data_IF_440938981200
#
_entry.id   IF_440938981200
#
_cell.length_a   1.000
_cell.length_b   1.000
_cell.length_c   1.000
_cell.angle_alpha   90.00
_cell.angle_beta   90.00
_cell.angle_gamma   90.00
#
_symmetry.space_group_name_H-M   'P 1'
#
loop_
_entity.id
_entity.type
_entity.pdbx_description
1 polymer ?
#
# COMPACT_ATOMS: atom_id res chain seq x y z
N UNK A 1 -13.61 -23.70 6.38
CA UNK A 1 -15.30 -23.27 7.27
C UNK A 1 -14.74 -21.82 7.21
N UNK A 2 -16.01 -21.44 7.42
CA UNK A 2 -16.31 -19.93 7.71
C UNK A 2 -15.89 -19.37 9.54
N UNK A 3 -16.20 -20.58 10.47
CA UNK A 3 -16.17 -20.61 11.49
C UNK A 3 -15.08 -20.31 12.40
N UNK A 4 -14.57 -19.18 12.70
CA UNK A 4 -13.70 -18.56 13.37
C UNK A 4 -13.19 -19.31 14.56
N UNK A 5 -14.33 -19.77 15.07
CA UNK A 5 -13.89 -20.63 16.70
C UNK A 5 -13.12 -21.90 16.48
N UNK A 6 -14.43 -22.62 15.63
CA UNK A 6 -13.13 -24.20 15.34
C UNK A 6 -12.23 -24.25 14.84
N UNK A 7 -11.80 -22.61 13.88
CA UNK A 7 -10.31 -22.88 12.71
C UNK A 7 -8.98 -22.38 14.01
N UNK A 8 -9.28 -21.63 14.93
CA UNK A 8 -8.47 -21.14 15.86
C UNK A 8 -8.13 -22.20 17.21
N UNK A 9 -9.23 -22.95 17.35
CA UNK A 9 -9.33 -23.59 19.01
C UNK A 9 -7.99 -24.38 19.14
N UNK A 10 -7.49 -24.99 17.86
CA UNK A 10 -6.26 -26.13 17.81
C UNK A 10 -5.04 -25.71 17.46
N UNK A 11 -5.05 -24.50 16.41
CA UNK A 11 -4.09 -23.51 15.81
C UNK A 11 -2.85 -23.26 16.16
N UNK A 12 -1.54 -23.55 16.10
CA UNK A 12 -0.41 -23.01 16.82
C UNK A 12 -0.56 -21.96 16.13
N UNK A 13 -0.65 -21.17 14.75
CA UNK A 13 0.09 -19.99 14.10
C UNK A 13 -1.45 -19.72 13.56
N UNK A 14 -1.69 -18.67 14.10
CA UNK A 14 -2.86 -17.61 13.76
C UNK A 14 -2.64 -16.42 12.95
N UNK A 15 -2.76 -16.54 11.45
CA UNK A 15 -2.47 -15.40 10.66
C UNK A 15 -3.99 -14.02 10.83
N UNK A 16 -3.80 -13.26 10.67
CA UNK A 16 -4.87 -11.79 10.73
C UNK A 16 -4.62 -11.38 9.66
N UNK A 17 -5.41 -11.48 8.42
CA UNK A 17 -5.09 -11.06 7.28
C UNK A 17 -5.96 -10.14 6.99
N UNK A 18 -6.90 -9.48 7.63
CA UNK A 18 -7.97 -8.67 7.12
C UNK A 18 -7.35 -7.20 6.72
N UNK A 19 -8.85 -6.60 6.11
CA UNK A 19 -9.03 -5.31 5.67
C UNK A 19 -8.63 -4.18 6.57
N UNK A 20 -7.85 -3.50 6.20
CA UNK A 20 -7.56 -2.13 6.85
C UNK A 20 -7.65 -1.18 6.58
N UNK A 21 -8.73 -0.34 5.89
CA UNK A 21 -9.41 0.69 4.75
C UNK A 21 -8.73 1.87 5.55
N UNK A 22 -8.82 3.02 4.65
CA UNK A 22 -8.66 4.37 4.92
C UNK A 22 -10.32 4.94 5.95
N UNK A 23 -10.23 5.88 6.74
CA UNK A 23 -11.17 6.27 7.68
C UNK A 23 -11.37 7.47 6.72
N UNK A 24 -13.05 7.41 6.13
CA UNK A 24 -12.70 8.74 5.63
C UNK A 24 -12.85 10.17 6.61
N UNK A 25 -12.23 11.26 6.22
CA UNK A 25 -12.35 12.60 6.50
C UNK A 25 -10.71 12.51 7.15
N UNK A 26 -10.08 11.88 8.32
CA UNK A 26 -8.65 12.04 8.90
C UNK A 26 -7.39 11.37 8.15
N UNK A 27 -7.72 10.18 7.28
CA UNK A 27 -6.86 9.71 6.67
C UNK A 27 -6.02 8.19 7.23
N UNK A 28 -6.38 8.20 8.61
CA UNK A 28 -6.20 7.01 9.89
C UNK A 28 -6.39 5.96 9.34
N UNK A 29 -5.81 4.24 9.87
CA UNK A 29 -6.39 3.10 9.02
C UNK A 29 -7.85 2.83 10.09
N UNK A 30 -8.66 2.37 9.73
CA UNK A 30 -9.84 1.70 10.06
C UNK A 30 -9.13 0.37 10.72
N UNK A 31 -9.23 0.23 11.83
CA UNK A 31 -8.44 -1.17 13.03
C UNK A 31 -9.47 -1.79 13.47
N UNK A 32 -11.10 -0.97 13.02
CA UNK A 32 -11.87 -2.13 13.78
C UNK A 32 -12.05 -3.68 13.18
N UNK A 33 -11.80 -4.10 12.17
CA UNK A 33 -11.93 -5.22 11.69
C UNK A 33 -10.76 -5.93 11.92
N UNK A 34 -9.32 -5.72 12.87
CA UNK A 34 -8.54 -5.92 13.41
C UNK A 34 -8.84 -6.15 15.17
N UNK A 35 -9.38 -5.47 15.58
CA UNK A 35 -9.79 -5.62 17.29
C UNK A 35 -11.35 -6.55 17.39
N UNK A 36 -12.07 -6.49 15.68
CA UNK A 36 -13.22 -7.58 16.11
C UNK A 36 -12.51 -8.94 16.05
N UNK A 37 -10.95 -9.03 15.71
CA UNK A 37 -10.24 -10.79 14.95
C UNK A 37 -9.88 -10.98 16.03
N UNK A 38 -9.58 -9.72 16.64
CA UNK A 38 -8.24 -10.30 18.02
C UNK A 38 -9.34 -10.96 19.01
N UNK A 39 -10.70 -9.93 19.40
CA UNK A 39 -11.70 -10.55 20.31
C UNK A 39 -11.82 -11.96 20.49
N UNK A 40 -12.71 -12.21 18.94
CA UNK A 40 -13.16 -13.57 18.38
C UNK A 40 -11.66 -14.70 18.67
N UNK A 41 -10.54 -14.28 18.41
CA UNK A 41 -9.35 -15.04 18.33
C UNK A 41 -9.18 -15.79 19.98
N UNK A 42 -9.06 -14.53 20.49
CA UNK A 42 -9.33 -14.56 21.98
C UNK A 42 -9.96 -15.25 22.99
N UNK A 43 -10.99 -15.53 22.53
CA UNK A 43 -12.12 -16.40 23.24
C UNK A 43 -12.07 -17.82 22.51
N UNK A 44 -11.56 -18.11 21.55
CA UNK A 44 -11.37 -19.54 20.77
C UNK A 44 -10.45 -20.24 21.06
N UNK A 45 -8.67 -19.19 21.35
CA UNK A 45 -7.24 -19.58 21.04
C UNK A 45 -7.02 -20.79 22.26
N UNK A 46 -6.32 -21.59 21.86
CA UNK A 46 -5.66 -22.37 22.80
C UNK A 46 -4.52 -21.74 23.31
N UNK A 47 -3.72 -22.15 24.72
CA UNK A 47 -2.94 -21.64 25.37
C UNK A 47 -1.53 -22.27 24.22
N UNK A 48 -0.50 -20.45 24.28
CA UNK A 48 0.85 -21.10 23.56
C UNK A 48 0.66 -20.86 22.04
N UNK A 49 -0.78 -20.42 21.81
CA UNK A 49 -0.84 -19.84 19.95
C UNK A 49 0.50 -18.60 20.01
N UNK A 50 0.21 -18.83 18.44
CA UNK A 50 1.13 -17.32 18.27
C UNK A 50 0.33 -17.12 16.93
N UNK A 51 0.22 -15.42 17.56
CA UNK A 51 -0.93 -14.64 16.40
C UNK A 51 -0.24 -13.41 15.34
N UNK A 52 -0.64 -13.76 14.70
CA UNK A 52 0.22 -12.87 13.44
C UNK A 52 -0.70 -12.26 12.62
N UNK A 53 -0.32 -10.96 12.82
CA UNK A 53 -0.98 -9.73 12.26
C UNK A 53 -0.38 -9.43 10.86
N UNK A 54 -1.06 -10.21 9.90
CA UNK A 54 -0.38 -10.30 8.42
C UNK A 54 -0.53 -8.40 7.61
N UNK A 55 -2.32 -7.94 8.47
CA UNK A 55 -2.89 -7.00 7.65
C UNK A 55 -1.33 -5.76 8.21
N UNK A 56 -1.26 -4.81 7.16
CA UNK A 56 -0.95 -3.55 7.69
C UNK A 56 -1.60 -2.89 8.32
N UNK A 57 -0.77 -2.22 9.48
CA UNK A 57 -1.49 -2.27 10.46
C UNK A 57 -0.63 -0.08 11.05
N UNK A 58 -0.96 0.67 11.76
CA UNK A 58 -0.19 1.88 12.01
C UNK A 58 0.46 1.75 13.54
N UNK A 59 1.48 2.12 13.78
CA UNK A 59 2.65 1.51 14.69
C UNK A 59 1.92 1.73 16.12
N UNK A 60 2.25 0.82 17.02
CA UNK A 60 1.65 0.38 18.10
C UNK A 60 0.51 -0.81 18.12
N UNK A 61 -0.32 -0.62 16.77
CA UNK A 61 -1.41 -2.14 16.85
C UNK A 61 -1.21 -3.26 17.45
N UNK A 62 -0.24 -3.78 17.18
CA UNK A 62 0.02 -5.30 17.81
C UNK A 62 0.28 -4.94 19.15
N UNK A 63 1.01 -4.00 19.42
CA UNK A 63 1.30 -3.45 21.45
C UNK A 63 -0.70 -3.51 21.68
N UNK A 64 -1.38 -2.82 20.71
CA UNK A 64 -2.76 -2.54 21.38
C UNK A 64 -3.48 -3.96 21.50
N UNK A 65 -3.32 -4.97 20.63
CA UNK A 65 -4.14 -6.10 20.02
C UNK A 65 -3.76 -7.04 20.99
N UNK A 66 -1.98 -7.50 21.38
CA UNK A 66 -1.83 -8.02 22.48
C UNK A 66 -2.58 -7.67 23.78
N UNK A 67 -2.45 -6.30 24.43
CA UNK A 67 -2.50 -6.53 25.48
C UNK A 67 -4.35 -6.01 25.82
N UNK A 68 -5.03 -6.33 25.00
CA UNK A 68 -6.28 -6.38 24.48
C UNK A 68 -6.40 -7.93 24.57
N UNK A 69 -5.89 -8.89 24.34
CA UNK A 69 -5.83 -9.80 23.91
C UNK A 69 -5.91 -10.74 25.42
N UNK A 70 -4.89 -10.37 26.08
CA UNK A 70 -4.04 -10.13 27.85
C UNK A 70 -5.17 -10.03 28.78
N UNK A 71 -5.92 -8.92 28.29
CA UNK A 71 -6.95 -8.72 28.85
C UNK A 71 -8.15 -9.37 29.32
N UNK A 72 -8.63 -10.31 27.83
CA UNK A 72 -9.75 -11.00 27.63
C UNK A 72 -9.36 -12.05 28.04
N UNK A 73 -8.45 -12.63 28.05
CA UNK A 73 -7.70 -13.91 28.99
C UNK A 73 -6.31 -13.87 29.83
N UNK A 74 -6.58 -13.67 30.73
CA UNK A 74 -6.00 -13.44 31.76
C UNK A 74 -5.11 -14.50 32.29
N UNK A 75 -3.56 -14.76 32.14
CA UNK A 75 -3.05 -15.80 32.69
C UNK A 75 -2.79 -16.87 31.46
N UNK A 76 -3.12 -16.96 30.45
CA UNK A 76 -3.30 -17.18 29.37
C UNK A 76 -2.15 -16.90 28.06
N UNK A 77 -1.07 -18.40 27.96
CA UNK A 77 -0.04 -17.47 27.62
C UNK A 77 0.07 -17.90 26.19
N UNK A 78 0.32 -16.79 25.38
CA UNK A 78 0.47 -16.65 23.60
C UNK A 78 1.97 -15.42 22.95
N UNK A 79 1.73 -15.48 21.87
CA UNK A 79 3.04 -15.33 21.25
C UNK A 79 2.25 -13.91 20.18
N UNK A 80 2.92 -12.36 20.38
CA UNK A 80 2.38 -11.76 19.58
C UNK A 80 3.56 -11.63 18.15
N UNK A 81 3.10 -11.67 17.26
CA UNK A 81 4.07 -10.96 15.84
C UNK A 81 3.31 -10.26 15.19
N UNK A 82 4.18 -9.47 14.44
CA UNK A 82 3.74 -8.42 13.71
C UNK A 82 5.01 -8.97 11.91
N UNK A 83 4.05 -9.57 10.97
CA UNK A 83 4.54 -9.79 9.88
C UNK A 83 3.84 -9.00 8.91
N UNK A 84 4.18 -8.14 8.21
CA UNK A 84 3.46 -7.56 7.27
C UNK A 84 4.26 -7.96 6.17
N UNK A 85 3.06 -7.67 4.75
CA UNK A 85 3.18 -8.33 3.35
C UNK A 85 3.73 -6.76 2.66
N UNK A 86 4.78 -7.68 1.35
CA UNK A 86 5.26 -6.50 0.80
C UNK A 86 4.75 -6.99 -0.77
N UNK A 87 4.04 -6.81 -1.08
CA UNK A 87 3.20 -8.01 -1.75
C UNK A 87 2.63 -6.78 -3.03
N UNK A 88 2.73 -7.04 -4.50
CA UNK A 88 2.85 -6.24 -5.58
C UNK A 88 1.31 -6.74 -5.82
N UNK A 89 -0.07 -6.30 -5.88
CA UNK A 89 -0.89 -6.46 -6.63
C UNK A 89 -0.99 -6.89 -8.15
N UNK A 90 -1.41 -8.21 -8.92
CA UNK A 90 -1.51 -8.82 -10.50
C UNK A 90 -0.16 -9.53 -9.99
N UNK A 91 1.12 -9.77 -9.18
CA UNK A 91 1.80 -10.45 -9.01
C UNK A 91 2.22 -11.30 -7.54
N UNK A 92 1.15 -11.11 -6.43
CA UNK A 92 1.49 -11.56 -5.27
C UNK A 92 1.58 -12.88 -4.66
N UNK A 93 1.14 -13.93 -5.33
CA UNK A 93 1.65 -15.39 -5.60
C UNK A 93 3.36 -15.15 -5.72
N UNK A 94 3.62 -14.68 -6.92
CA UNK A 94 4.84 -14.74 -7.02
C UNK A 94 6.37 -13.90 -5.70
N UNK A 95 5.84 -12.36 -5.75
CA UNK A 95 6.44 -11.84 -4.75
C UNK A 95 6.62 -12.66 -3.20
N UNK A 96 5.15 -13.56 -2.76
CA UNK A 96 5.02 -14.33 -1.82
C UNK A 96 5.88 -15.66 -1.94
N UNK A 97 5.83 -16.42 -3.01
CA UNK A 97 6.81 -17.32 -2.70
C UNK A 97 8.42 -16.98 -2.79
N UNK A 98 8.54 -16.20 -3.65
CA UNK A 98 9.86 -15.34 -4.00
C UNK A 98 10.21 -14.22 -3.31
N UNK A 99 10.09 -13.64 -2.00
CA UNK A 99 10.37 -12.77 -1.22
C UNK A 99 11.60 -11.99 -1.42
N UNK A 100 11.74 -10.45 -1.67
CA UNK A 100 13.07 -10.07 -1.53
C UNK A 100 13.31 -10.21 -0.03
N UNK A 101 13.16 -10.03 1.45
CA UNK A 101 12.91 -10.09 2.24
C UNK A 101 11.32 -10.59 3.18
N UNK A 102 11.61 -11.22 4.27
CA UNK A 102 10.51 -11.13 5.21
C UNK A 102 10.68 -10.71 6.37
N UNK A 103 9.67 -10.01 6.69
CA UNK A 103 10.15 -8.72 7.95
C UNK A 103 9.21 -9.49 9.15
N UNK A 104 9.97 -9.86 10.34
CA UNK A 104 9.08 -10.77 11.58
C UNK A 104 9.45 -9.67 12.88
N UNK A 105 8.25 -9.01 13.08
CA UNK A 105 8.41 -7.92 14.77
C UNK A 105 7.82 -9.32 15.84
N UNK A 106 8.63 -9.55 16.65
CA UNK A 106 8.38 -10.26 17.46
C UNK A 106 7.99 -9.57 19.50
N UNK A 107 7.00 -9.98 20.03
CA UNK A 107 7.48 -9.66 21.54
C UNK A 107 8.21 -10.71 22.43
N UNK A 108 8.41 -11.99 21.66
CA UNK A 108 9.12 -12.89 22.39
C UNK A 108 9.70 -13.84 21.43
N UNK A 109 10.94 -15.19 22.06
CA UNK A 109 11.37 -15.54 21.31
C UNK A 109 9.96 -17.05 20.82
N UNK A 110 9.60 -17.34 21.71
CA UNK A 110 8.49 -18.22 20.60
C UNK A 110 7.62 -18.32 19.98
N UNK A 111 7.71 -16.38 19.70
CA UNK A 111 6.84 -16.27 18.34
C UNK A 111 8.15 -16.10 17.17
N UNK A 112 9.42 -15.83 17.59
CA UNK A 112 10.09 -15.44 16.15
C UNK A 112 10.58 -17.38 16.10
N UNK A 113 10.69 -17.91 16.95
CA UNK A 113 10.65 -19.54 16.63
C UNK A 113 10.11 -20.31 15.52
N UNK A 114 8.36 -19.90 15.89
CA UNK A 114 7.10 -20.04 15.39
C UNK A 114 7.46 -20.00 14.09
N UNK A 115 7.49 -18.59 13.45
CA UNK A 115 8.28 -17.90 12.25
C UNK A 115 9.00 -18.01 11.69
N UNK A 116 10.14 -18.67 12.26
CA UNK A 116 11.11 -19.39 11.87
C UNK A 116 10.28 -20.88 10.87
N UNK A 117 9.77 -21.47 11.64
CA UNK A 117 9.30 -22.97 11.35
C UNK A 117 8.43 -22.78 9.86
N UNK A 118 7.49 -21.73 10.16
CA UNK A 118 6.45 -21.30 9.25
C UNK A 118 6.86 -20.42 7.97
N UNK A 119 8.07 -20.19 7.73
CA UNK A 119 8.72 -19.48 6.49
C UNK A 119 10.27 -20.35 6.38
N UNK A 120 10.34 -22.00 6.88
CA UNK A 120 11.55 -22.27 6.39
C UNK A 120 11.21 -22.62 5.17
N UNK A 121 10.41 -22.87 4.16
CA UNK A 121 10.54 -23.54 2.95
C UNK A 121 11.46 -22.21 2.22
N UNK A 122 11.03 -21.24 2.25
CA UNK A 122 11.70 -19.74 1.77
C UNK A 122 13.35 -19.67 2.48
N UNK A 123 13.78 -19.87 3.41
CA UNK A 123 15.39 -20.39 3.57
C UNK A 123 16.14 -21.22 2.52
N UNK A 124 15.11 -22.09 1.84
CA UNK A 124 15.48 -23.04 0.84
C UNK A 124 16.58 -22.40 0.13
N UNK A 125 15.98 -20.97 -0.41
CA UNK A 125 16.02 -20.00 -1.62
C UNK A 125 16.70 -18.84 -0.95
N UNK A 126 17.61 -18.85 0.09
CA UNK A 126 18.43 -17.54 0.71
C UNK A 126 17.72 -16.74 1.45
N UNK A 127 15.81 -16.30 1.09
CA UNK A 127 15.48 -15.81 1.17
C UNK A 127 15.90 -14.48 2.35
N UNK A 128 16.37 -13.51 2.79
CA UNK A 128 16.58 -13.27 4.03
C UNK A 128 15.76 -12.60 5.14
N UNK A 129 15.69 -13.16 6.40
CA UNK A 129 14.60 -12.88 7.62
C UNK A 129 14.92 -12.00 8.36
N UNK A 130 14.75 -10.93 9.01
CA UNK A 130 14.80 -9.92 9.47
C UNK A 130 14.02 -10.05 10.81
N UNK A 131 14.47 -10.03 11.98
CA UNK A 131 13.84 -10.53 12.91
C UNK A 131 14.38 -9.34 14.24
N UNK A 132 12.76 -8.50 14.40
CA UNK A 132 12.77 -7.07 15.24
C UNK A 132 11.72 -7.14 15.88
N UNK A 133 11.67 -5.93 16.43
CA UNK A 133 10.69 -5.32 17.22
C UNK A 133 9.23 -5.36 16.82
N UNK A 134 7.89 -5.05 17.28
CA UNK A 134 6.56 -5.30 16.62
C UNK A 134 6.62 -3.86 15.99
N UNK A 135 6.81 -2.82 16.73
CA UNK A 135 7.46 -1.26 15.87
C UNK A 135 8.08 -1.51 15.12
N UNK A 136 9.09 -2.24 15.21
CA UNK A 136 10.15 -1.82 13.82
C UNK A 136 9.40 -2.50 12.52
N UNK A 137 8.49 -3.66 12.48
CA UNK A 137 8.41 -4.08 11.63
C UNK A 137 6.66 -3.40 11.37
N UNK A 138 6.28 -2.83 11.89
CA UNK A 138 5.25 -1.51 11.52
C UNK A 138 5.80 -0.97 11.00
N UNK A 139 7.22 -0.05 11.00
CA UNK A 139 7.15 1.33 11.05
C UNK A 139 7.84 0.89 9.41
N UNK A 140 8.93 -0.52 9.10
CA UNK A 140 9.07 -0.73 7.94
C UNK A 140 8.61 -0.90 7.04
N UNK A 141 7.30 -1.26 7.01
CA UNK A 141 5.86 -1.76 6.22
C UNK A 141 5.34 -0.05 5.11
N UNK A 142 5.29 0.63 6.37
CA UNK A 142 4.97 2.26 5.93
C UNK A 142 6.19 2.88 5.16
N UNK A 143 7.27 3.12 6.19
CA UNK A 143 8.26 3.21 5.15
C UNK A 143 8.86 3.26 4.23
N UNK A 144 8.55 1.49 3.72
CA UNK A 144 8.69 1.50 2.24
C UNK A 144 8.21 1.79 1.48
N UNK A 145 6.68 1.84 1.92
CA UNK A 145 5.73 2.43 0.79
C UNK A 145 5.88 3.88 0.30
N UNK A 146 5.83 4.54 2.11
CA UNK A 146 5.93 6.04 1.58
C UNK A 146 7.62 6.52 0.37
N UNK A 147 8.32 5.66 0.68
CA UNK A 147 9.58 5.91 0.08
C UNK A 147 9.65 5.60 -0.92
N UNK A 148 8.72 4.66 -1.68
CA UNK A 148 8.68 4.14 -3.04
C UNK A 148 7.42 5.52 -4.05
N UNK A 149 6.42 5.79 -2.90
CA UNK A 149 5.68 6.63 -3.12
C UNK A 149 6.57 8.60 -3.79
N UNK A 150 7.72 8.39 -2.68
CA UNK A 150 8.37 9.70 -2.90
C UNK A 150 9.41 9.40 -4.29
N UNK A 151 9.65 8.57 -4.81
CA UNK A 151 10.58 7.90 -5.65
C UNK A 151 9.93 8.29 -6.86
N UNK A 152 8.38 8.23 -7.12
CA UNK A 152 7.29 8.07 -8.02
C UNK A 152 7.25 9.84 -8.21
N UNK A 153 6.87 10.27 -6.87
CA UNK A 153 6.89 11.84 -7.18
C UNK A 153 7.74 12.57 -7.20
N UNK A 154 8.73 12.34 -6.94
CA UNK A 154 10.71 13.26 -7.28
C UNK A 154 10.78 13.15 -8.76
N UNK A 155 10.53 11.22 -9.46
CA UNK A 155 10.80 11.79 -11.37
C UNK A 155 10.10 12.29 -12.08
N UNK A 156 8.77 12.52 -11.13
CA UNK A 156 7.13 13.18 -12.08
C UNK A 156 8.03 14.61 -11.86
N UNK A 157 8.56 15.82 -10.96
CA UNK A 157 8.83 16.60 -10.55
C UNK A 157 10.00 16.94 -11.77
N UNK A 158 10.96 15.46 -11.98
CA UNK A 158 12.00 15.87 -12.81
C UNK A 158 11.62 16.05 -14.00
N UNK A 159 10.72 14.87 -14.67
CA UNK A 159 9.48 15.05 -16.00
C UNK A 159 9.62 16.28 -16.19
N UNK A 160 8.94 17.66 -15.20
CA UNK A 160 7.74 18.31 -15.44
C UNK A 160 9.13 19.70 -15.99
N UNK A 161 10.48 19.24 -14.75
CA UNK A 161 11.92 20.22 -15.49
C UNK A 161 12.27 19.75 -16.86
N UNK A 162 12.46 18.64 -17.18
CA UNK A 162 12.84 18.02 -18.22
C UNK A 162 12.00 18.73 -19.40
N UNK A 163 10.35 19.25 -19.34
CA UNK A 163 9.76 19.39 -20.64
C UNK A 163 9.90 21.07 -20.62
N UNK A 164 10.61 21.58 -19.49
CA UNK A 164 10.65 23.50 -19.55
C UNK A 164 12.31 23.16 -20.35
N UNK A 165 13.17 22.58 -20.18
CA UNK A 165 14.65 22.73 -20.20
C UNK A 165 14.79 22.05 -21.66
N UNK A 166 13.97 21.25 -22.57
CA UNK A 166 13.86 20.46 -23.48
C UNK A 166 14.92 18.64 -22.82
N UNK A 167 14.54 18.49 -21.97
CA UNK A 167 15.56 17.60 -21.67
C UNK A 167 15.00 16.26 -21.56
N UNK A 168 15.27 14.88 -20.97
CA UNK A 168 14.00 13.49 -21.55
C UNK A 168 14.32 12.45 -20.28
N UNK A 169 13.51 12.88 -19.93
CA UNK A 169 13.52 12.28 -18.54
C UNK A 169 13.64 10.60 -18.31
N UNK A 170 13.57 9.60 -19.84
CA UNK A 170 13.54 8.79 -19.44
C UNK A 170 15.22 8.38 -19.41
N UNK A 171 16.05 9.14 -20.12
CA UNK A 171 17.48 9.03 -20.26
C UNK A 171 18.23 9.78 -18.66
N UNK A 172 17.78 10.66 -18.06
CA UNK A 172 17.48 11.06 -16.57
C UNK A 172 17.49 9.86 -15.53
N UNK A 173 16.50 9.21 -15.78
CA UNK A 173 15.67 8.04 -15.04
C UNK A 173 16.95 6.96 -14.96
N UNK A 174 17.02 6.67 -16.69
CA UNK A 174 17.94 5.58 -16.46
C UNK A 174 19.21 5.93 -16.17
N UNK A 175 20.30 6.99 -15.90
CA UNK A 175 21.18 7.50 -15.89
C UNK A 175 21.71 7.76 -13.98
N UNK A 176 20.40 7.84 -13.40
CA UNK A 176 20.70 7.87 -12.12
C UNK A 176 20.31 6.81 -11.34
N UNK A 177 19.08 5.94 -12.07
CA UNK A 177 18.82 4.38 -12.11
C UNK A 177 20.03 3.63 -11.81
N UNK A 178 20.91 3.72 -12.55
CA UNK A 178 22.65 3.02 -12.82
C UNK A 178 23.37 3.09 -11.40
N UNK A 179 22.90 3.99 -10.68
CA UNK A 179 23.79 4.44 -9.69
C UNK A 179 23.10 3.36 -8.06
N UNK A 180 23.53 2.21 -7.74
CA UNK A 180 23.26 1.16 -6.69
C UNK A 180 22.38 1.89 -5.47
N UNK A 181 22.81 3.36 -5.19
CA UNK A 181 22.30 3.73 -3.83
C UNK A 181 20.83 4.41 -4.32
N UNK A 182 20.66 4.44 -5.46
CA UNK A 182 19.37 4.84 -5.83
C UNK A 182 18.73 3.78 -6.27
N UNK A 183 19.17 2.79 -7.43
CA UNK A 183 18.41 1.83 -7.91
C UNK A 183 17.06 2.54 -9.11
N UNK A 184 17.08 1.67 -10.07
CA UNK A 184 16.11 2.30 -11.43
C UNK A 184 14.71 1.76 -11.02
N UNK A 185 14.31 1.01 -10.04
CA UNK A 185 12.85 0.79 -9.64
C UNK A 185 12.13 1.97 -9.16
N UNK A 186 11.02 2.13 -9.36
CA UNK A 186 10.08 3.21 -9.19
C UNK A 186 10.76 4.93 -9.39
N UNK A 187 11.25 4.77 -10.78
CA UNK A 187 11.31 6.09 -11.92
C UNK A 187 10.98 6.17 -12.83
N UNK A 188 9.68 5.64 -13.11
CA UNK A 188 8.95 6.14 -14.38
C UNK A 188 8.20 6.99 -14.23
N UNK A 189 7.96 8.36 -14.88
CA UNK A 189 7.34 9.29 -14.54
C UNK A 189 5.70 9.03 -14.87
N UNK A 190 4.73 9.36 -14.43
CA UNK A 190 3.35 9.61 -15.17
C UNK A 190 2.30 10.70 -14.48
N UNK A 191 0.97 10.28 -14.67
CA UNK A 191 0.02 11.19 -13.97
C UNK A 191 -0.20 11.22 -12.72
N UNK A 192 0.49 10.58 -12.21
CA UNK A 192 0.82 9.97 -10.37
C UNK A 192 0.44 8.76 -10.41
N UNK A 193 0.26 8.77 -9.04
CA UNK A 193 0.37 6.94 -8.28
C UNK A 193 -0.96 7.06 -7.83
N UNK A 194 -1.61 5.93 -7.51
CA UNK A 194 -2.58 5.58 -7.48
C UNK A 194 -2.74 4.07 -6.49
N UNK A 195 -3.65 2.93 -6.82
CA UNK A 195 -3.56 2.03 -5.97
C UNK A 195 -4.42 1.70 -5.09
N UNK A 196 -4.15 0.75 -4.00
CA UNK A 196 -5.03 0.69 -2.65
C UNK A 196 -3.32 0.66 -1.81
N UNK A 197 -2.73 0.72 -1.75
CA UNK A 197 -1.41 0.83 -0.74
C UNK A 197 -0.58 2.28 -0.62
N UNK A 198 -0.57 3.10 -1.90
CA UNK A 198 0.35 4.23 -2.03
C UNK A 198 -0.21 5.05 -1.24
N UNK A 199 -1.75 5.47 -1.57
CA UNK A 199 -2.52 6.54 -1.20
C UNK A 199 -2.34 6.42 0.00
N UNK A 200 -3.15 5.30 0.58
CA UNK A 200 -3.98 4.95 1.82
C UNK A 200 -2.36 4.84 3.05
N UNK A 201 -1.37 4.09 3.03
CA UNK A 201 -0.16 3.96 3.40
C UNK A 201 0.87 5.05 3.28
N UNK A 202 0.58 6.22 2.69
CA UNK A 202 1.40 7.75 2.80
C UNK A 202 0.59 8.27 3.72
N UNK A 203 -0.54 8.49 3.48
CA UNK A 203 -1.66 8.96 4.80
C UNK A 203 -1.63 8.80 6.19
N UNK A 204 -1.60 7.32 6.53
CA UNK A 204 -1.79 6.50 7.34
C UNK A 204 -0.59 7.09 8.42
N UNK A 205 0.51 7.07 7.36
CA UNK A 205 2.18 7.33 7.97
C UNK A 205 2.30 8.62 8.10
N UNK A 206 2.32 9.18 7.57
CA UNK A 206 1.66 10.96 7.76
C UNK A 206 0.87 11.32 9.20
N UNK A 207 -0.24 10.87 9.00
CA UNK A 207 -1.12 11.09 9.86
C UNK A 207 -0.65 10.42 11.70
N UNK A 208 0.21 9.12 11.43
CA UNK A 208 0.94 8.50 12.57
C UNK A 208 1.78 9.44 13.41
N UNK A 209 2.86 10.04 12.40
CA UNK A 209 3.74 11.12 12.60
C UNK A 209 3.43 12.18 13.16
N UNK A 210 1.83 12.99 13.00
CA UNK A 210 1.27 14.04 13.51
C UNK A 210 1.16 13.13 14.92
N UNK A 211 0.29 12.30 14.89
CA UNK A 211 -0.17 12.08 16.70
C UNK A 211 0.77 11.74 17.26
N UNK A 212 1.88 11.11 17.20
CA UNK A 212 3.19 10.56 17.92
C UNK A 212 4.08 11.93 17.85
N UNK A 213 4.00 13.21 17.56
CA UNK A 213 4.79 14.14 17.70
C UNK A 213 6.15 14.55 16.61
N UNK A 214 6.28 13.77 16.03
CA UNK A 214 7.01 13.29 14.98
C UNK A 214 6.46 13.71 13.79
N UNK A 215 6.20 14.25 12.97
CA UNK A 215 5.47 14.98 11.53
C UNK A 215 6.42 14.71 10.78
N UNK A 216 5.66 13.94 9.59
CA UNK A 216 6.40 13.17 8.34
C UNK A 216 6.65 14.16 7.38
N UNK A 217 6.61 15.63 7.60
CA UNK A 217 6.89 16.44 6.41
C UNK A 217 7.19 16.27 4.88
N UNK A 218 7.87 15.39 4.77
CA UNK A 218 8.64 14.88 3.41
C UNK A 218 6.97 13.64 2.53
N UNK A 219 6.45 13.32 3.74
CA UNK A 219 5.55 12.42 3.24
C UNK A 219 4.29 13.19 2.61
N UNK A 220 4.01 14.41 3.63
CA UNK A 220 2.91 15.09 3.89
C UNK A 220 3.04 16.02 2.75
N UNK A 221 4.00 16.11 1.70
CA UNK A 221 4.20 17.04 0.43
C UNK A 221 3.97 15.90 -0.41
N UNK A 222 4.82 14.76 -0.11
CA UNK A 222 4.31 13.49 -1.49
C UNK A 222 3.52 13.57 -1.86
N UNK A 223 2.26 13.06 -0.79
CA UNK A 223 0.72 12.89 -0.62
C UNK A 223 0.34 14.59 -1.24
N UNK A 224 0.71 15.85 -1.29
CA UNK A 224 0.15 17.02 -1.51
C UNK A 224 0.38 17.10 -3.02
N UNK A 225 2.11 16.79 -3.44
CA UNK A 225 2.24 16.73 -5.31
C UNK A 225 1.22 15.81 -5.83
N UNK A 226 1.41 14.67 -4.86
CA UNK A 226 1.02 13.96 -5.82
C UNK A 226 -0.77 13.84 -6.39
N UNK A 227 -1.52 14.42 -5.42
CA UNK A 227 -2.89 14.81 -5.59
C UNK A 227 -2.59 16.45 -6.92
N UNK A 228 -1.98 17.16 -6.50
CA UNK A 228 -1.37 18.12 -7.24
C UNK A 228 -1.22 18.09 -9.24
N UNK A 229 -0.45 17.00 -9.26
CA UNK A 229 0.00 16.36 -10.10
C UNK A 229 -1.22 15.97 -11.24
N UNK A 230 -2.05 15.17 -10.55
CA UNK A 230 -3.62 14.37 -11.04
C UNK A 230 -4.13 15.38 -11.68
N UNK A 231 -4.35 16.82 -10.58
CA UNK A 231 -5.16 18.01 -11.50
C UNK A 231 -4.55 18.22 -12.57
N UNK A 232 -3.09 18.49 -12.30
CA UNK A 232 -2.13 19.71 -13.54
C UNK A 232 -2.23 19.09 -15.19
N UNK A 233 -2.46 17.41 -14.74
CA UNK A 233 -2.67 16.43 -15.54
C UNK A 233 -3.56 16.64 -16.45
N UNK A 234 -4.87 17.46 -16.00
CA UNK A 234 -6.26 17.05 -16.41
C UNK A 234 -6.13 18.39 -17.44
N UNK A 235 -5.38 19.71 -16.63
CA UNK A 235 -5.43 21.12 -16.98
C UNK A 235 -4.65 21.00 -18.42
N UNK A 236 -3.31 20.31 -18.74
CA UNK A 236 -2.26 20.22 -19.78
C UNK A 236 -2.97 19.04 -20.64
N UNK A 237 -4.03 18.76 -20.52
CA UNK A 237 -5.04 18.08 -21.60
C UNK A 237 -6.55 18.65 -21.78
N UNK A 238 -6.47 19.70 -21.21
CA UNK A 238 -7.57 20.53 -21.85
C UNK A 238 -7.29 21.67 -22.35
N UNK A 239 -5.38 22.02 -22.09
CA UNK A 239 -5.18 23.06 -22.65
C UNK A 239 -4.42 22.56 -24.20
N UNK A 240 -3.90 21.38 -24.78
CA UNK A 240 -3.76 20.92 -25.69
C UNK A 240 -5.05 20.79 -26.12
N UNK A 241 -6.12 20.00 -25.84
CA UNK A 241 -7.45 19.68 -26.75
C UNK A 241 -8.01 21.75 -27.59
N UNK A 242 -7.51 22.13 -26.54
CA UNK A 242 -8.24 23.46 -26.76
C UNK A 242 -7.14 24.31 -27.73
N UNK A 243 -5.99 24.23 -28.05
CA UNK A 243 -4.97 24.39 -28.93
C UNK A 243 -5.57 23.43 -30.00
N UNK A 244 -5.47 22.51 -30.39
CA UNK A 244 -6.04 21.52 -31.27
C UNK A 244 -7.11 21.65 -32.03
N UNK A 245 -8.28 22.45 -31.32
CA UNK A 245 -9.10 22.31 -31.88
C UNK A 245 -10.47 21.00 -31.15
N UNK A 246 -9.78 19.85 -30.97
CA UNK A 246 -10.44 19.01 -30.50
C UNK A 246 -11.69 19.01 -28.89
N UNK A 247 -12.43 18.16 -29.69
CA UNK A 247 -13.58 17.99 -28.28
C UNK A 247 -13.42 16.35 -27.62
N UNK A 248 -13.00 15.63 -28.39
CA UNK A 248 -12.77 14.16 -27.78
C UNK A 248 -11.53 13.92 -27.52
N UNK A 249 -11.39 12.98 -26.72
CA UNK A 249 -10.13 12.81 -26.08
C UNK A 249 -10.39 11.10 -26.04
N UNK A 250 -9.37 10.27 -26.32
CA UNK A 250 -9.24 8.76 -25.78
C UNK A 250 -8.05 8.59 -25.00
N UNK A 251 -8.71 7.82 -23.87
CA UNK A 251 -7.98 7.68 -22.68
C UNK A 251 -7.81 6.02 -22.86
N UNK A 252 -6.47 5.22 -22.52
CA UNK A 252 -6.07 4.70 -22.58
C UNK A 252 -5.78 3.26 -21.40
N UNK A 253 -6.00 2.80 -20.94
CA UNK A 253 -6.17 2.27 -19.35
C UNK A 253 -6.61 3.29 -18.27
N UNK A 254 -7.36 2.47 -17.36
CA UNK A 254 -8.30 3.05 -16.33
C UNK A 254 -7.87 2.46 -14.93
N UNK A 255 -7.16 1.19 -14.89
CA UNK A 255 -6.43 0.62 -13.87
C UNK A 255 -5.11 1.24 -13.03
N UNK A 256 -5.09 1.63 -12.19
CA UNK A 256 -4.07 2.48 -11.68
C UNK A 256 -2.44 1.85 -11.86
N UNK A 257 -2.56 0.38 -12.54
CA UNK A 257 -1.32 -0.19 -13.11
C UNK A 257 -1.80 -1.07 -14.14
N UNK A 258 -0.66 -1.86 -14.64
CA UNK A 258 -0.74 -3.28 -15.27
C UNK A 258 -0.83 -4.03 -14.88
N UNK A 259 -1.42 -5.65 -15.47
CA UNK A 259 -1.98 -6.92 -15.02
C UNK A 259 -2.79 -6.68 -13.71
N UNK A 260 -4.17 -5.54 -13.35
CA UNK A 260 -4.83 -5.59 -12.79
C UNK A 260 -5.96 -4.69 -12.82
N UNK A 261 -7.24 -5.17 -12.61
CA UNK A 261 -8.45 -4.31 -12.32
C UNK A 261 -8.86 -3.71 -11.59
N UNK A 262 -7.95 -3.21 -10.45
CA UNK A 262 -8.10 -2.17 -9.40
C UNK A 262 -7.79 -0.71 -10.18
N UNK A 263 -8.91 -0.33 -9.82
CA UNK A 263 -9.20 1.47 -10.21
C UNK A 263 -9.21 2.04 -8.52
N UNK A 264 -8.80 1.71 -7.58
CA UNK A 264 -8.86 2.62 -6.65
C UNK A 264 -7.55 3.63 -6.77
N UNK A 265 -8.10 5.17 -6.70
CA UNK A 265 -7.10 5.92 -6.58
C UNK A 265 -6.50 6.11 -7.74
N UNK A 266 -7.10 5.47 -8.77
CA UNK A 266 -6.31 5.74 -10.22
C UNK A 266 -6.21 6.88 -10.58
N UNK A 267 -4.92 7.69 -11.11
CA UNK A 267 -5.46 8.59 -11.73
C UNK A 267 -6.12 9.27 -12.47
N UNK A 268 -7.01 8.26 -13.93
CA UNK A 268 -7.78 8.28 -14.39
C UNK A 268 -9.41 8.70 -14.02
N UNK A 269 -9.52 8.53 -12.64
CA UNK A 269 -10.40 8.85 -11.92
C UNK A 269 -10.82 10.14 -11.37
N UNK A 270 -9.42 10.61 -11.50
CA UNK A 270 -9.56 12.37 -10.86
C UNK A 270 -9.13 13.14 -12.44
N UNK A 271 -8.82 12.42 -13.19
CA UNK A 271 -8.79 13.28 -14.43
C UNK A 271 -9.93 13.25 -15.85
N UNK A 272 -10.50 12.44 -15.95
CA UNK A 272 -11.42 11.86 -16.76
C UNK A 272 -12.76 12.89 -16.24
N UNK A 273 -13.48 12.74 -14.96
CA UNK A 273 -14.14 13.53 -14.36
C UNK A 273 -13.93 15.14 -15.00
N UNK A 274 -12.41 15.27 -14.83
CA UNK A 274 -12.09 16.84 -15.03
C UNK A 274 -12.26 17.31 -16.26
N UNK A 275 -11.95 16.46 -17.13
CA UNK A 275 -12.20 16.16 -18.66
C UNK A 275 -13.39 16.72 -19.17
N UNK A 276 -14.52 15.93 -18.76
CA UNK A 276 -15.71 16.04 -19.24
C UNK A 276 -16.23 17.20 -18.31
N UNK A 277 -15.93 17.80 -16.92
CA UNK A 277 -15.95 18.88 -16.63
C UNK A 277 -15.80 20.14 -17.42
N UNK A 278 -14.74 19.98 -18.18
CA UNK A 278 -14.12 21.11 -19.32
C UNK A 278 -15.00 21.24 -20.60
N UNK A 279 -15.99 19.75 -20.95
CA UNK A 279 -16.91 19.80 -22.25
C UNK A 279 -15.87 18.99 -22.87
N UNK A 280 -15.35 18.59 -22.64
CA UNK A 280 -14.54 17.23 -23.53
C UNK A 280 -15.52 16.13 -23.37
N UNK A 281 -15.65 15.26 -24.48
CA UNK A 281 -15.82 13.94 -24.78
C UNK A 281 -15.25 13.04 -24.48
N UNK A 282 -15.13 12.16 -23.48
CA UNK A 282 -14.41 11.52 -23.45
C UNK A 282 -14.51 9.92 -23.29
N UNK A 283 -13.60 8.98 -24.52
CA UNK A 283 -14.28 7.51 -24.54
C UNK A 283 -12.45 6.75 -23.90
N UNK A 284 -13.07 5.57 -23.13
CA UNK A 284 -11.64 4.83 -22.14
C UNK A 284 -11.78 3.47 -22.56
N UNK A 285 -10.91 2.72 -22.59
CA UNK A 285 -10.72 1.80 -22.77
C UNK A 285 -9.48 0.94 -21.92
N UNK A 286 -9.93 0.25 -21.07
CA UNK A 286 -9.27 -0.82 -20.16
C UNK A 286 -9.76 -2.20 -20.33
N UNK A 287 -9.19 -3.10 -21.04
CA UNK A 287 -9.08 -4.77 -20.80
C UNK A 287 -9.59 -5.31 -19.87
N UNK A 288 -9.09 -5.06 -18.88
CA UNK A 288 -8.78 -5.51 -17.17
C UNK A 288 -10.45 -4.63 -16.56
N UNK A 289 -10.17 -3.59 -16.16
CA UNK A 289 -10.86 -2.49 -15.47
C UNK A 289 -12.11 -2.19 -16.14
N UNK A 290 -12.36 -2.92 -17.31
CA UNK A 290 -13.80 -2.09 -17.80
C UNK A 290 -15.02 -1.92 -16.75
N UNK A 291 -15.44 -3.53 -16.10
CA UNK A 291 -16.69 -3.79 -15.13
C UNK A 291 -16.47 -2.98 -14.26
N UNK A 292 -15.27 -2.43 -13.12
CA UNK A 292 -14.93 -1.98 -12.01
C UNK A 292 -15.45 -0.18 -12.67
N UNK A 293 -15.05 0.17 -13.61
CA UNK A 293 -14.85 1.53 -14.26
C UNK A 293 -16.22 1.76 -14.79
N UNK A 294 -16.89 1.10 -15.02
CA UNK A 294 -18.36 1.77 -16.13
C UNK A 294 -19.01 2.38 -14.56
N UNK A 295 -19.64 2.16 -13.56
CA UNK A 295 -20.30 2.32 -11.91
C UNK A 295 -19.36 3.87 -11.93
N UNK A 296 -17.89 3.68 -11.60
CA UNK A 296 -17.45 4.84 -11.30
C UNK A 296 -17.13 6.19 -12.17
N UNK A 297 -17.09 6.37 -13.26
CA UNK A 297 -16.92 6.84 -14.77
C UNK A 297 -18.24 6.57 -15.61
N UNK A 298 -19.48 7.58 -14.86
CA UNK A 298 -20.91 7.66 -16.01
C UNK A 298 -19.84 8.88 -17.03
N UNK A 299 -20.97 8.13 -18.23
CA UNK A 299 -20.89 8.83 -19.45
C UNK A 299 -19.52 8.61 -20.24
N UNK A 300 -19.19 7.66 -20.15
CA UNK A 300 -17.19 7.28 -20.51
C UNK A 300 -17.70 6.34 -21.99
#
# INVERSE_FOLDING_TARGET
TTELAETVADADVIFVAVGTPSRRGDGEADLQYIYAAADEIAAAMKPNAVIVIKSTVVVGTNADVRDRIAKARPGVPFSMVSNPEFLREGSAVEDFLRPDRVVVGVHDDAGAAAMKRVYRPLYLRETPMIVTTLENAEIIKYAANAFLAMKVTFINEVADLCEKTGGNVQDVARAIGMDNRIGSKFLHAGPGFGGSCFPKDTRAYAATGRKMNAPQTLIEQVVTVNEQRKRSMAERIVEAAKKSGTKSIAVLGIAFKPNTDDIRESPALDIIPALQKAGLTVRAHDPEARSAAEPALPGV
#
